data_IF_771774797169
#
_entry.id   IF_771774797169
#
_cell.length_a   1.000
_cell.length_b   1.000
_cell.length_c   1.000
_cell.angle_alpha   90.00
_cell.angle_beta   90.00
_cell.angle_gamma   90.00
#
_symmetry.space_group_name_H-M   'P 1'
#
loop_
_entity.id
_entity.type
_entity.pdbx_description
1 polymer ?
#
# COMPACT_ATOMS: atom_id res chain seq x y z
N UNK A 1 -62.53 -30.71 6.13
CA UNK A 1 -61.12 -31.69 6.16
C UNK A 1 -60.14 -30.73 5.77
N UNK A 2 -59.42 -30.39 6.83
CA UNK A 2 -58.36 -29.26 5.77
C UNK A 2 -56.95 -30.13 5.65
N UNK A 3 -56.64 -29.77 4.60
CA UNK A 3 -55.15 -30.25 4.13
C UNK A 3 -53.87 -29.88 3.84
N UNK A 4 -53.16 -30.63 4.51
CA UNK A 4 -51.50 -30.11 4.92
C UNK A 4 -51.35 -29.65 3.95
N UNK A 5 -50.35 -27.98 4.01
CA UNK A 5 -49.30 -28.17 2.47
C UNK A 5 -48.52 -28.45 3.47
N UNK A 6 -47.25 -29.19 2.67
CA UNK A 6 -45.91 -29.63 2.95
C UNK A 6 -44.62 -28.73 2.41
N UNK A 7 -44.80 -27.63 3.36
CA UNK A 7 -43.11 -26.82 2.56
C UNK A 7 -42.03 -27.57 2.74
N UNK A 8 -41.56 -28.29 1.65
CA UNK A 8 -40.50 -28.86 1.29
C UNK A 8 -39.15 -27.40 1.56
N UNK A 9 -38.62 -27.45 2.42
CA UNK A 9 -37.24 -26.70 2.58
C UNK A 9 -36.40 -27.22 2.09
N UNK A 10 -36.15 -26.74 0.24
CA UNK A 10 -34.54 -26.72 -0.52
C UNK A 10 -34.09 -25.32 0.11
N UNK A 11 -33.26 -25.78 0.99
CA UNK A 11 -32.25 -24.34 1.35
C UNK A 11 -30.71 -25.84 0.97
N UNK A 12 -30.79 -25.11 -0.63
CA UNK A 12 -29.69 -25.28 -1.12
C UNK A 12 -27.67 -24.50 -0.53
N UNK A 13 -27.39 -24.41 0.03
CA UNK A 13 -26.02 -24.48 0.95
C UNK A 13 -25.26 -24.36 -0.72
N UNK A 14 -25.22 -22.75 -1.38
CA UNK A 14 -24.37 -22.61 -2.41
C UNK A 14 -23.28 -22.14 -1.29
N UNK A 15 -22.15 -23.11 -0.57
CA UNK A 15 -21.33 -23.04 -0.31
C UNK A 15 -20.39 -22.59 -1.74
N UNK A 16 -20.26 -21.27 -2.27
CA UNK A 16 -19.54 -20.26 -2.95
C UNK A 16 -18.28 -20.78 -2.44
N UNK A 17 -17.33 -21.29 -2.21
CA UNK A 17 -15.98 -22.01 -2.13
C UNK A 17 -15.30 -19.97 -2.97
N UNK A 18 -15.49 -19.47 -2.21
CA UNK A 18 -14.54 -18.08 -1.92
C UNK A 18 -13.45 -18.39 -1.74
N UNK A 19 -12.45 -19.03 -2.75
CA UNK A 19 -10.82 -19.19 -2.50
C UNK A 19 -10.49 -18.04 -2.92
N UNK A 20 -10.27 -17.57 -1.70
CA UNK A 20 -9.69 -15.65 -1.83
C UNK A 20 -8.61 -16.58 -2.43
N UNK A 21 -8.09 -16.52 -4.49
CA UNK A 21 -6.58 -16.58 -4.14
C UNK A 21 -6.20 -15.57 -3.46
N UNK A 22 -5.25 -15.76 -2.45
CA UNK A 22 -4.07 -14.82 -1.83
C UNK A 22 -3.75 -14.21 -3.44
N UNK A 23 -3.53 -12.73 -3.26
CA UNK A 23 -2.77 -11.91 -4.36
C UNK A 23 -1.22 -12.12 -3.74
N UNK A 24 -0.37 -12.30 -4.85
CA UNK A 24 0.70 -12.29 -4.37
C UNK A 24 0.90 -10.36 -4.28
N UNK A 25 1.87 -10.02 -3.36
CA UNK A 25 2.09 -9.20 -3.08
C UNK A 25 3.58 -8.88 -3.07
N UNK A 26 4.46 -8.32 -3.67
CA UNK A 26 5.87 -8.08 -4.34
C UNK A 26 6.14 -6.60 -4.19
N UNK A 27 7.27 -6.08 -3.66
CA UNK A 27 7.85 -4.99 -3.52
C UNK A 27 9.27 -4.86 -3.91
N UNK A 28 9.56 -3.72 -4.24
CA UNK A 28 10.79 -3.21 -4.48
C UNK A 28 12.17 -2.69 -2.88
N UNK A 29 12.84 -2.83 -2.94
CA UNK A 29 13.60 -2.74 -1.62
C UNK A 29 15.08 -2.03 -2.42
N UNK A 30 15.24 -0.75 -1.34
CA UNK A 30 16.54 -0.17 -2.10
C UNK A 30 17.75 -1.00 -0.87
N UNK A 31 17.81 -1.99 -0.40
CA UNK A 31 18.57 -2.21 0.73
C UNK A 31 18.58 -4.04 0.39
N UNK A 32 19.83 -3.86 -0.29
CA UNK A 32 20.19 -5.98 -0.50
C UNK A 32 20.23 -6.92 0.32
N UNK A 33 20.10 -6.70 1.00
CA UNK A 33 19.78 -7.48 2.32
C UNK A 33 18.60 -8.58 2.05
N UNK A 34 18.83 -9.85 2.29
CA UNK A 34 17.32 -10.49 2.42
C UNK A 34 15.92 -10.36 3.05
N UNK A 35 15.10 -10.10 2.44
CA UNK A 35 13.95 -9.61 2.90
C UNK A 35 13.45 -8.03 2.82
N UNK A 36 12.14 -7.72 2.50
CA UNK A 36 12.19 -6.75 2.88
C UNK A 36 12.51 -5.56 4.30
N UNK A 37 13.30 -4.83 4.19
CA UNK A 37 13.69 -3.78 5.27
C UNK A 37 13.19 -2.27 4.89
N UNK A 38 12.44 -2.33 4.16
CA UNK A 38 11.18 -1.41 4.32
C UNK A 38 11.90 -0.40 3.71
N UNK A 39 13.07 -0.15 2.89
CA UNK A 39 13.98 0.92 2.28
C UNK A 39 13.34 1.45 1.17
N UNK A 40 12.80 1.68 1.17
CA UNK A 40 12.14 2.69 -0.10
C UNK A 40 12.76 3.98 -0.15
N UNK A 41 13.74 4.78 -0.44
CA UNK A 41 14.49 5.68 -0.37
C UNK A 41 15.72 5.81 -0.44
N UNK A 42 16.56 6.19 -0.90
CA UNK A 42 18.05 6.32 -0.84
C UNK A 42 18.75 7.56 -1.76
N UNK A 43 19.75 8.17 -1.20
CA UNK A 43 21.20 8.93 -2.05
C UNK A 43 21.84 8.34 -2.80
N UNK A 44 21.85 8.44 -4.11
CA UNK A 44 22.90 7.96 -5.09
C UNK A 44 23.49 9.27 -5.81
N UNK A 45 24.65 8.87 -6.29
CA UNK A 45 25.78 9.75 -7.64
C UNK A 45 25.23 9.72 -9.20
N UNK A 46 25.51 10.24 -9.55
CA UNK A 46 25.74 9.77 -10.85
C UNK A 46 26.77 8.60 -11.22
N UNK A 47 26.37 8.26 -11.81
CA UNK A 47 27.28 6.85 -11.92
C UNK A 47 27.14 5.58 -11.04
N UNK A 48 26.91 5.76 -9.95
CA UNK A 48 26.58 4.71 -9.40
C UNK A 48 25.82 3.00 -9.47
N UNK A 49 26.66 2.20 -9.56
CA UNK A 49 25.42 0.68 -9.44
C UNK A 49 24.77 0.48 -7.97
N UNK A 50 23.53 0.58 -8.49
CA UNK A 50 22.42 0.34 -7.34
C UNK A 50 21.61 -1.36 -7.18
N UNK A 51 22.41 -2.30 -6.30
CA UNK A 51 20.92 -2.96 -6.35
C UNK A 51 20.20 -2.94 -5.64
N UNK A 52 18.91 -3.85 -6.29
CA UNK A 52 17.05 -3.40 -5.25
C UNK A 52 17.03 -4.66 -5.19
N UNK A 53 16.17 -5.36 -3.98
CA UNK A 53 15.70 -6.43 -3.98
C UNK A 53 14.41 -6.98 -4.72
N UNK A 54 13.82 -7.43 -5.33
CA UNK A 54 12.61 -7.79 -5.36
C UNK A 54 11.93 -8.84 -4.25
N UNK A 55 11.17 -8.78 -3.61
CA UNK A 55 10.39 -9.52 -2.13
C UNK A 55 8.95 -9.56 -2.63
N UNK A 56 8.70 -11.05 -2.55
CA UNK A 56 7.45 -11.11 -1.97
C UNK A 56 6.74 -11.41 -0.78
N UNK A 57 6.14 -10.51 -0.25
CA UNK A 57 5.51 -10.42 0.81
C UNK A 57 5.05 -11.36 0.79
N UNK A 58 4.06 -11.99 0.30
CA UNK A 58 3.24 -12.91 0.19
C UNK A 58 2.91 -13.80 -1.30
N UNK A 59 2.01 -14.69 -1.15
CA UNK A 59 1.85 -15.45 -2.39
C UNK A 59 2.56 -16.10 -3.22
N UNK A 60 4.13 -16.47 -2.27
CA UNK A 60 4.90 -17.06 -3.29
C UNK A 60 5.17 -18.39 -3.07
N UNK A 61 4.12 -19.22 -2.50
CA UNK A 61 4.46 -20.43 -2.30
C UNK A 61 4.13 -20.86 -3.27
N UNK A 62 4.72 -22.32 -3.64
CA UNK A 62 4.51 -23.23 -5.10
C UNK A 62 5.21 -22.32 -6.34
N UNK A 63 5.41 -21.15 -6.11
CA UNK A 63 6.34 -20.39 -7.17
C UNK A 63 7.06 -20.95 -8.12
N UNK A 64 6.89 -21.39 -9.34
CA UNK A 64 7.55 -21.49 -10.40
C UNK A 64 8.27 -20.70 -10.99
N UNK A 65 7.88 -19.84 -11.39
CA UNK A 65 8.60 -18.87 -12.17
C UNK A 65 7.52 -17.41 -12.09
N UNK A 66 8.25 -16.27 -12.60
CA UNK A 66 7.49 -14.98 -12.74
C UNK A 66 7.89 -13.87 -14.10
N UNK A 67 6.91 -13.06 -14.27
CA UNK A 67 7.33 -11.67 -15.26
C UNK A 67 6.71 -10.71 -14.57
N UNK A 68 8.04 -9.79 -14.62
CA UNK A 68 7.97 -8.38 -13.63
C UNK A 68 8.14 -7.68 -14.52
N UNK A 69 7.54 -6.20 -14.79
CA UNK A 69 7.26 -5.00 -15.31
C UNK A 69 8.26 -3.85 -14.29
N UNK A 70 9.62 -3.65 -14.43
CA UNK A 70 9.75 -2.15 -14.25
C UNK A 70 9.81 -0.51 -14.59
N UNK A 71 9.25 0.14 -14.21
CA UNK A 71 8.89 1.75 -14.98
C UNK A 71 9.90 2.38 -14.52
N UNK A 72 10.60 2.59 -15.28
CA UNK A 72 11.96 4.34 -14.64
C UNK A 72 12.38 5.06 -16.21
N UNK A 73 12.73 6.17 -15.78
CA UNK A 73 13.12 7.15 -16.87
C UNK A 73 14.68 6.99 -17.32
N UNK A 74 14.32 6.38 -18.76
CA UNK A 74 15.68 5.69 -19.27
C UNK A 74 16.53 7.02 -19.31
N UNK A 75 16.26 7.92 -18.98
CA UNK A 75 17.75 9.12 -19.24
C UNK A 75 18.24 9.00 -17.52
N UNK A 76 17.87 8.40 -16.90
CA UNK A 76 18.10 8.64 -15.46
C UNK A 76 18.52 7.12 -14.83
N UNK A 77 18.18 6.50 -15.52
CA UNK A 77 18.37 4.58 -14.92
C UNK A 77 18.75 3.61 -16.17
N UNK A 78 19.72 2.84 -16.18
CA UNK A 78 20.15 1.91 -16.91
C UNK A 78 20.19 0.69 -16.27
N UNK A 79 19.08 -0.32 -17.18
CA UNK A 79 19.17 -1.59 -16.41
C UNK A 79 20.50 -2.61 -16.64
N UNK A 80 21.13 -2.69 -16.03
CA UNK A 80 22.15 -3.73 -15.64
C UNK A 80 22.17 -5.62 -15.96
N UNK A 81 21.19 -5.96 -14.72
CA UNK A 81 21.12 -7.34 -14.58
C UNK A 81 20.02 -8.24 -13.88
N UNK A 82 19.61 -8.91 -13.61
CA UNK A 82 18.93 -9.59 -12.71
C UNK A 82 19.54 -10.93 -12.24
N UNK A 83 19.46 -11.27 -11.25
CA UNK A 83 20.03 -12.23 -10.81
C UNK A 83 19.18 -13.15 -9.82
N UNK A 84 18.65 -14.19 -9.87
CA UNK A 84 17.89 -14.84 -8.82
C UNK A 84 18.50 -15.29 -7.57
N UNK A 85 17.84 -15.27 -6.64
CA UNK A 85 18.27 -15.52 -5.44
C UNK A 85 16.95 -15.60 -4.20
N UNK A 86 17.15 -16.21 -3.32
CA UNK A 86 16.12 -16.61 -2.32
C UNK A 86 15.34 -17.56 -2.73
N UNK A 87 13.75 -17.28 -2.78
CA UNK A 87 12.70 -18.28 -3.27
C UNK A 87 12.62 -18.97 -4.85
N UNK A 88 14.07 -17.90 -5.58
CA UNK A 88 13.97 -18.17 -6.99
C UNK A 88 15.56 -19.01 -7.22
N UNK A 89 16.00 -19.17 -6.10
CA UNK A 89 17.62 -20.11 -6.05
C UNK A 89 17.60 -21.00 -7.06
N UNK A 90 18.48 -20.98 -7.84
CA UNK A 90 18.33 -22.75 -8.50
C UNK A 90 17.52 -22.53 -10.15
N UNK A 91 16.76 -21.50 -10.54
CA UNK A 91 15.87 -20.57 -11.78
C UNK A 91 16.93 -19.76 -12.33
N UNK A 92 16.85 -20.52 -13.92
CA UNK A 92 17.34 -19.32 -14.62
C UNK A 92 16.69 -17.72 -14.68
N UNK A 93 17.74 -16.79 -14.84
CA UNK A 93 16.89 -15.73 -15.61
C UNK A 93 16.51 -15.70 -17.06
N UNK A 94 15.46 -15.45 -17.46
CA UNK A 94 15.78 -14.98 -18.83
C UNK A 94 15.99 -13.61 -19.24
N UNK A 95 16.33 -13.89 -20.79
CA UNK A 95 16.98 -12.32 -21.49
C UNK A 95 15.83 -11.18 -21.18
N UNK A 96 16.52 -10.01 -20.34
CA UNK A 96 15.64 -8.84 -20.17
C UNK A 96 14.58 -8.43 -21.59
N UNK A 97 13.55 -8.05 -21.82
CA UNK A 97 12.76 -7.33 -22.41
C UNK A 97 12.78 -5.65 -22.25
N UNK A 98 13.39 -4.82 -23.31
CA UNK A 98 13.00 -3.45 -23.24
C UNK A 98 11.62 -3.07 -23.56
N UNK A 99 11.64 -1.75 -22.35
CA UNK A 99 10.20 -1.48 -22.69
C UNK A 99 10.40 0.09 -22.96
N UNK A 100 9.20 0.81 -23.84
CA UNK A 100 9.42 2.37 -23.86
C UNK A 100 9.66 2.99 -22.67
N UNK A 101 9.27 2.66 -21.16
CA UNK A 101 9.43 3.46 -20.16
C UNK A 101 10.72 2.44 -19.07
N UNK A 102 10.62 1.23 -19.19
CA UNK A 102 11.98 0.28 -18.10
C UNK A 102 12.28 -0.82 -19.05
N UNK A 103 11.81 -2.00 -18.27
CA UNK A 103 12.35 -3.26 -18.50
C UNK A 103 11.45 -4.70 -18.19
N UNK A 104 11.21 -5.38 -18.72
CA UNK A 104 10.57 -6.78 -18.31
C UNK A 104 11.42 -7.50 -17.86
N UNK A 105 11.68 -7.92 -16.60
CA UNK A 105 12.05 -9.40 -16.14
C UNK A 105 11.40 -10.61 -16.04
N UNK A 106 12.12 -11.87 -16.46
CA UNK A 106 11.35 -13.19 -16.20
C UNK A 106 12.29 -13.93 -15.73
N UNK A 107 12.14 -15.02 -14.58
CA UNK A 107 12.94 -16.12 -14.33
C UNK A 107 12.11 -17.23 -13.73
N UNK A 108 12.20 -18.52 -13.84
CA UNK A 108 11.55 -19.55 -13.56
C UNK A 108 12.43 -20.93 -14.14
N UNK A 109 11.64 -21.94 -14.01
CA UNK A 109 11.92 -23.10 -14.48
C UNK A 109 10.95 -24.21 -14.08
N UNK A 110 10.65 -25.11 -14.92
CA UNK A 110 9.43 -26.37 -14.73
C UNK A 110 9.82 -27.30 -13.43
N UNK A 111 10.77 -27.41 -12.89
CA UNK A 111 11.37 -28.15 -11.99
C UNK A 111 11.37 -27.51 -10.47
N UNK A 112 10.91 -26.42 -10.46
CA UNK A 112 11.70 -25.26 -9.51
C UNK A 112 10.33 -25.05 -8.81
N UNK A 113 10.01 -24.68 -7.70
CA UNK A 113 8.96 -24.94 -6.54
C UNK A 113 9.30 -23.88 -4.91
N UNK A 114 9.11 -23.11 -5.03
CA UNK A 114 9.33 -21.76 -3.88
C UNK A 114 8.29 -22.86 -2.54
N UNK A 115 9.22 -23.50 -1.65
CA UNK A 115 8.58 -24.17 -0.29
C UNK A 115 7.90 -22.66 0.56
N UNK A 116 7.99 -21.44 0.49
CA UNK A 116 8.09 -20.17 0.97
C UNK A 116 7.02 -19.55 0.87
N UNK A 117 5.97 -18.64 1.30
CA UNK A 117 4.77 -17.56 0.81
C UNK A 117 6.11 -16.37 0.65
N UNK A 118 6.63 -15.96 0.99
CA UNK A 118 7.41 -14.56 1.42
C UNK A 118 8.77 -14.71 1.14
N UNK A 119 9.75 -13.62 0.57
CA UNK A 119 10.93 -14.13 0.69
C UNK A 119 11.31 -13.08 -0.45
N UNK A 120 12.67 -12.80 -0.54
CA UNK A 120 13.53 -12.95 -2.13
C UNK A 120 13.33 -13.40 -3.42
N UNK A 121 12.86 -12.84 -4.41
CA UNK A 121 13.30 -13.51 -5.44
C UNK A 121 14.41 -13.20 -6.29
N UNK A 122 14.90 -12.30 -5.89
CA UNK A 122 16.44 -11.98 -6.00
C UNK A 122 16.91 -10.29 -6.50
N UNK A 123 17.59 -9.98 -6.82
CA UNK A 123 18.40 -9.08 -7.25
C UNK A 123 18.26 -8.55 -8.27
N UNK A 124 17.96 -6.84 -8.56
CA UNK A 124 17.73 -6.01 -9.96
C UNK A 124 19.18 -5.35 -9.78
N UNK A 125 20.32 -5.44 -10.76
CA UNK A 125 21.10 -4.01 -10.60
C UNK A 125 20.56 -3.00 -11.71
N UNK A 126 20.89 -1.85 -11.30
CA UNK A 126 20.49 -0.65 -11.97
C UNK A 126 21.75 0.23 -11.87
N UNK A 127 21.73 1.22 -13.28
CA UNK A 127 22.86 1.80 -13.30
C UNK A 127 22.18 3.16 -13.59
N UNK A 128 23.00 4.19 -12.37
CA UNK A 128 22.19 5.30 -11.91
C UNK A 128 23.24 6.41 -13.03
N UNK A 129 22.52 6.68 -14.44
CA UNK A 129 23.21 7.66 -15.54
C UNK A 129 24.15 8.78 -15.12
N UNK A 130 24.69 9.08 -15.72
CA UNK A 130 25.82 10.49 -15.57
C UNK A 130 25.01 11.41 -15.76
N UNK A 131 23.95 11.82 -16.16
CA UNK A 131 22.61 12.72 -16.10
C UNK A 131 21.35 13.05 -15.55
N UNK A 132 21.52 11.65 -14.49
CA UNK A 132 20.75 11.89 -13.01
C UNK A 132 21.18 13.10 -12.46
N UNK A 133 19.93 13.89 -12.03
CA UNK A 133 19.70 15.32 -11.26
C UNK A 133 18.64 15.20 -10.27
N UNK A 134 18.98 15.37 -9.25
CA UNK A 134 17.34 16.02 -8.73
C UNK A 134 16.84 14.52 -8.04
N UNK A 135 15.92 13.94 -8.36
CA UNK A 135 15.36 13.12 -7.63
C UNK A 135 14.37 11.91 -8.81
N UNK A 136 14.35 10.59 -8.71
CA UNK A 136 14.01 10.01 -10.01
C UNK A 136 12.78 8.30 -9.01
N UNK A 137 12.42 7.93 -10.03
CA UNK A 137 11.38 6.95 -9.24
C UNK A 137 11.39 5.43 -10.30
N UNK A 138 11.72 4.27 -9.42
CA UNK A 138 11.89 3.18 -9.95
C UNK A 138 10.65 2.38 -9.45
N UNK A 139 9.67 2.29 -10.56
CA UNK A 139 8.56 1.30 -10.03
C UNK A 139 7.85 -0.03 -10.32
N UNK A 140 7.72 -1.13 -9.64
CA UNK A 140 7.15 -2.21 -9.90
C UNK A 140 5.80 -1.88 -10.44
N UNK A 141 5.44 -2.22 -11.63
CA UNK A 141 4.01 -1.77 -12.52
C UNK A 141 2.63 -3.04 -12.62
N UNK A 142 3.16 -4.28 -12.90
CA UNK A 142 2.43 -5.19 -12.76
C UNK A 142 3.43 -6.35 -13.28
N UNK A 143 2.62 -7.62 -13.07
CA UNK A 143 3.41 -9.00 -13.82
C UNK A 143 2.69 -9.95 -14.00
N UNK A 144 3.14 -11.05 -13.95
CA UNK A 144 2.65 -12.38 -13.94
C UNK A 144 2.83 -13.32 -12.76
N UNK A 145 2.56 -14.28 -12.04
CA UNK A 145 3.04 -15.40 -11.95
C UNK A 145 2.64 -16.95 -11.92
N UNK A 146 3.77 -17.86 -12.21
CA UNK A 146 3.84 -19.24 -12.62
C UNK A 146 3.27 -20.12 -11.17
N UNK A 147 2.48 -20.50 -10.82
CA UNK A 147 2.43 -21.20 -9.40
C UNK A 147 1.23 -22.51 -9.36
N UNK A 148 1.91 -23.64 -9.32
CA UNK A 148 1.62 -25.07 -9.45
C UNK A 148 0.62 -24.82 -10.84
N UNK A 149 1.79 -24.80 -11.96
CA UNK A 149 1.19 -24.71 -13.30
C UNK A 149 0.38 -23.58 -13.67
N UNK A 150 -0.33 -23.22 -13.16
CA UNK A 150 -1.14 -22.05 -13.56
C UNK A 150 -0.95 -20.41 -13.36
N UNK A 151 -1.32 -19.46 -14.66
CA UNK A 151 -0.45 -18.49 -14.64
C UNK A 151 -1.79 -17.40 -13.82
N UNK A 152 -1.08 -16.63 -12.93
CA UNK A 152 -1.80 -15.59 -11.96
C UNK A 152 -1.31 -14.14 -12.58
N UNK A 153 -2.27 -13.27 -13.16
CA UNK A 153 -1.46 -12.02 -12.95
C UNK A 153 -2.53 -11.19 -12.00
N UNK A 154 -1.61 -10.03 -11.58
CA UNK A 154 -1.27 -9.14 -10.21
C UNK A 154 -1.11 -8.04 -10.66
N UNK A 155 -1.97 -6.87 -10.18
CA UNK A 155 -1.53 -5.44 -10.28
C UNK A 155 -0.31 -5.23 -8.77
N UNK A 156 0.76 -4.48 -9.58
CA UNK A 156 1.46 -3.87 -8.68
C UNK A 156 2.05 -2.33 -8.32
N UNK A 157 2.09 -1.84 -6.99
CA UNK A 157 2.55 -0.12 -7.18
C UNK A 157 3.09 -0.12 -6.06
N UNK A 158 4.32 -0.97 -6.33
CA UNK A 158 5.54 -0.66 -5.35
C UNK A 158 6.59 0.45 -5.93
N UNK A 159 6.75 1.42 -5.18
CA UNK A 159 7.90 2.60 -5.61
C UNK A 159 8.76 2.78 -4.73
N UNK A 160 10.15 2.94 -5.78
CA UNK A 160 11.46 3.69 -4.94
C UNK A 160 12.15 4.85 -5.53
N UNK A 161 12.40 5.48 -4.42
CA UNK A 161 13.11 6.97 -5.11
C UNK A 161 14.60 7.21 -4.83
N UNK A 162 14.83 7.96 -5.64
CA UNK A 162 16.30 7.47 -5.85
C UNK A 162 16.08 8.92 -5.96
N UNK A 163 17.14 10.05 -5.14
CA UNK A 163 18.00 11.55 -4.92
C UNK A 163 19.77 11.95 -4.73
N UNK A 164 19.90 12.58 -5.25
CA UNK A 164 21.30 13.33 -5.41
C UNK A 164 21.92 14.14 -4.61
N UNK A 165 20.72 14.53 -3.50
CA UNK A 165 21.53 15.78 -2.60
C UNK A 165 21.71 15.06 -1.42
N UNK A 166 22.49 15.49 -0.68
CA UNK A 166 22.68 15.36 0.87
C UNK A 166 20.97 15.60 1.17
N UNK A 167 20.35 14.73 2.10
CA UNK A 167 19.09 15.22 2.80
C UNK A 167 19.32 15.97 3.49
N UNK A 168 18.85 17.63 2.92
CA UNK A 168 19.44 19.07 3.66
C UNK A 168 18.01 18.79 5.06
N UNK A 169 17.84 17.69 5.65
CA UNK A 169 16.81 17.54 6.47
C UNK A 169 16.14 16.50 5.37
N UNK A 170 15.38 15.32 5.94
CA UNK A 170 14.31 14.74 5.47
C UNK A 170 13.83 16.12 6.38
N UNK A 171 13.56 17.48 5.76
CA UNK A 171 12.14 17.67 5.89
C UNK A 171 11.42 17.14 5.77
N UNK A 172 10.62 16.50 6.90
CA UNK A 172 9.26 15.77 6.36
C UNK A 172 8.64 16.37 5.07
N UNK A 173 8.49 15.18 4.24
CA UNK A 173 7.69 15.82 2.76
C UNK A 173 6.87 16.33 3.37
N UNK A 174 6.28 17.53 2.73
CA UNK A 174 5.36 18.74 3.46
C UNK A 174 4.07 17.98 3.56
N UNK A 175 3.33 17.51 4.52
CA UNK A 175 2.23 17.38 5.04
C UNK A 175 1.12 16.93 4.32
N UNK A 176 0.52 16.07 3.77
CA UNK A 176 -0.05 16.38 2.51
C UNK A 176 -0.98 16.78 2.84
N UNK A 177 -1.31 17.80 1.79
CA UNK A 177 -2.31 19.04 1.31
C UNK A 177 -4.14 17.98 1.70
N UNK A 178 -4.52 18.53 3.24
CA UNK A 178 -6.02 17.29 3.15
C UNK A 178 -6.72 17.18 1.78
N UNK A 179 -6.89 18.31 1.24
CA UNK A 179 -7.78 17.87 0.10
C UNK A 179 -6.77 16.71 -0.90
N UNK A 180 -5.82 16.49 -0.90
CA UNK A 180 -4.86 15.70 -1.61
C UNK A 180 -4.91 14.74 -0.80
N UNK A 181 -4.96 14.30 0.39
CA UNK A 181 -5.59 12.97 0.81
C UNK A 181 -6.85 12.68 0.80
N UNK A 182 -7.90 13.77 0.69
CA UNK A 182 -9.08 13.35 0.55
C UNK A 182 -9.53 13.14 -1.08
N UNK A 183 -8.79 13.46 -2.01
CA UNK A 183 -8.95 12.72 -3.50
C UNK A 183 -8.49 11.75 -3.13
N UNK A 184 -7.49 10.85 -2.57
CA UNK A 184 -7.31 9.62 -2.49
C UNK A 184 -7.94 8.21 -2.01
N UNK A 185 -9.23 8.90 -0.85
CA UNK A 185 -10.66 8.34 -0.51
C UNK A 185 -11.16 7.66 -1.80
N UNK A 186 -11.97 6.53 -1.35
CA UNK A 186 -13.20 6.50 -2.39
C UNK A 186 -14.23 7.12 -2.40
N UNK A 187 -14.30 7.70 -3.22
CA UNK A 187 -16.01 8.57 -4.09
C UNK A 187 -17.00 8.88 -2.88
N UNK A 188 -16.94 7.90 -1.92
CA UNK A 188 -18.60 7.67 -1.38
C UNK A 188 -18.03 8.89 -0.39
N UNK A 189 -16.78 8.84 0.08
CA UNK A 189 -16.21 9.39 1.68
C UNK A 189 -15.51 10.81 1.07
N UNK A 190 -15.38 11.09 0.09
CA UNK A 190 -14.61 12.38 -0.65
C UNK A 190 -15.38 13.35 0.32
N UNK A 191 -16.66 13.11 -0.50
CA UNK A 191 -17.90 14.45 -0.31
C UNK A 191 -17.68 14.88 1.72
N UNK A 192 -17.96 13.76 1.95
CA UNK A 192 -18.31 13.64 3.50
C UNK A 192 -16.97 14.58 4.38
N UNK A 193 -15.66 13.92 3.79
CA UNK A 193 -14.59 14.44 4.75
C UNK A 193 -14.45 16.65 4.03
N UNK A 194 -14.64 16.25 1.99
CA UNK A 194 -14.70 17.79 2.14
C UNK A 194 -15.57 18.84 2.93
N UNK A 195 -16.38 18.34 2.92
CA UNK A 195 -17.55 19.19 3.78
C UNK A 195 -17.05 18.99 5.36
N UNK A 196 -16.89 17.77 6.24
CA UNK A 196 -15.82 18.30 7.17
C UNK A 196 -14.48 19.00 7.43
N UNK A 197 -14.08 19.06 6.31
CA UNK A 197 -12.63 19.95 6.37
C UNK A 197 -13.27 21.49 6.15
N UNK A 198 -14.13 21.81 5.18
CA UNK A 198 -14.93 22.91 4.88
C UNK A 198 -15.36 23.76 6.64
N UNK A 199 -16.12 23.11 7.32
CA UNK A 199 -16.58 23.58 8.44
C UNK A 199 -15.33 23.31 9.65
N UNK A 200 -14.42 22.66 9.39
CA UNK A 200 -13.20 23.07 10.06
C UNK A 200 -12.46 24.26 10.15
N UNK A 201 -12.20 24.58 8.73
CA UNK A 201 -11.81 25.83 8.58
C UNK A 201 -12.51 26.84 8.42
N UNK A 202 -13.97 27.41 8.24
CA UNK A 202 -14.80 28.17 8.68
C UNK A 202 -14.14 29.10 10.28
N UNK A 203 -13.55 28.44 10.95
CA UNK A 203 -13.16 28.79 11.92
C UNK A 203 -14.54 29.71 13.18
N UNK A 204 -15.67 29.36 12.90
CA UNK A 204 -16.41 30.56 13.26
C UNK A 204 -16.86 29.60 14.77
N UNK A 205 -16.89 30.28 15.70
CA UNK A 205 -17.51 29.51 17.05
C UNK A 205 -18.71 29.02 16.80
N UNK A 206 -19.56 29.42 16.31
CA UNK A 206 -21.11 29.70 16.29
C UNK A 206 -21.47 28.29 15.18
N UNK A 207 -20.79 28.03 14.87
CA UNK A 207 -20.97 26.66 13.70
C UNK A 207 -20.06 25.63 14.27
N UNK A 208 -19.31 24.92 15.39
CA UNK A 208 -19.01 24.40 16.14
C UNK A 208 -19.39 22.96 16.39
N UNK A 209 -20.68 23.51 16.74
CA UNK A 209 -21.87 22.04 17.01
C UNK A 209 -21.96 21.30 15.56
N UNK A 210 -22.03 22.37 14.37
CA UNK A 210 -22.63 21.68 13.27
C UNK A 210 -21.29 21.14 12.45
N UNK A 211 -20.40 22.00 12.87
CA UNK A 211 -18.91 21.42 12.26
C UNK A 211 -18.53 19.56 13.26
N UNK A 212 -18.68 19.51 13.84
CA UNK A 212 -19.15 18.30 14.94
C UNK A 212 -19.84 17.12 14.32
N UNK A 213 -20.96 17.62 13.76
CA UNK A 213 -22.42 16.76 13.95
C UNK A 213 -21.87 16.23 12.06
N UNK A 214 -21.26 17.07 11.15
CA UNK A 214 -20.60 16.25 9.66
C UNK A 214 -19.35 15.65 10.31
N UNK A 215 -18.67 15.98 10.81
CA UNK A 215 -17.39 14.89 11.70
C UNK A 215 -17.99 13.70 11.98
N UNK A 216 -18.87 13.77 13.27
CA UNK A 216 -19.58 12.37 13.49
C UNK A 216 -20.40 11.57 12.13
N UNK A 217 -20.71 12.63 11.29
CA UNK A 217 -21.48 11.68 10.50
C UNK A 217 -20.25 10.92 9.23
N UNK A 218 -19.41 11.59 8.98
CA UNK A 218 -18.15 11.23 8.33
C UNK A 218 -17.46 9.93 9.28
N UNK A 219 -17.09 9.97 10.12
CA UNK A 219 -16.45 8.93 11.04
C UNK A 219 -17.97 7.59 11.52
N UNK A 220 -18.93 7.61 10.68
CA UNK A 220 -19.82 6.71 10.98
C UNK A 220 -19.70 6.02 9.44
N UNK A 221 -19.91 6.65 8.87
CA UNK A 221 -19.82 6.37 6.80
C UNK A 221 -18.45 5.79 6.87
N UNK A 222 -17.54 6.33 7.38
CA UNK A 222 -16.35 5.66 7.87
C UNK A 222 -16.19 4.10 7.90
N UNK A 223 -16.49 3.83 9.33
CA UNK A 223 -16.64 3.03 10.03
C UNK A 223 -17.49 1.93 8.99
N UNK A 224 -18.79 2.08 8.75
CA UNK A 224 -19.58 1.51 7.78
C UNK A 224 -18.67 1.40 6.56
N UNK A 225 -17.93 1.74 6.04
CA UNK A 225 -17.07 1.55 4.54
C UNK A 225 -15.82 0.71 4.97
N UNK A 226 -15.50 0.60 5.61
CA UNK A 226 -14.11 -0.25 6.28
C UNK A 226 -14.57 -1.52 6.28
N UNK A 227 -15.38 -1.89 7.01
CA UNK A 227 -16.19 -3.32 6.40
C UNK A 227 -16.00 -4.25 5.16
N UNK A 228 -16.08 -3.47 4.01
CA UNK A 228 -16.50 -3.60 2.68
C UNK A 228 -14.62 -3.13 1.96
N UNK A 229 -13.96 -2.10 2.77
CA UNK A 229 -12.77 -1.91 2.03
C UNK A 229 -11.38 -2.79 1.69
N UNK A 230 -10.82 -2.38 0.63
CA UNK A 230 -9.54 -2.94 0.27
C UNK A 230 -8.40 -2.73 1.33
N UNK A 231 -7.59 -3.38 1.54
CA UNK A 231 -6.33 -3.22 2.27
C UNK A 231 -5.83 -1.78 1.88
N UNK A 232 -5.61 -1.36 0.58
CA UNK A 232 -5.31 -0.01 0.04
C UNK A 232 -6.10 1.19 0.43
N UNK A 233 -7.43 1.25 0.53
CA UNK A 233 -8.36 2.36 0.98
C UNK A 233 -7.99 2.27 2.17
N UNK A 234 -7.95 1.14 2.87
CA UNK A 234 -8.23 1.56 4.52
C UNK A 234 -6.72 1.80 4.88
N UNK A 235 -5.72 1.84 4.68
CA UNK A 235 -4.37 2.73 4.52
C UNK A 235 -5.01 4.29 4.18
N UNK A 236 -5.40 4.55 3.25
CA UNK A 236 -5.91 5.78 2.93
C UNK A 236 -6.80 6.32 3.62
N UNK A 237 -7.85 5.74 4.11
CA UNK A 237 -8.99 6.01 5.28
C UNK A 237 -7.69 6.01 6.67
N UNK A 238 -6.94 5.41 7.24
CA UNK A 238 -6.18 5.23 8.21
C UNK A 238 -5.38 6.74 8.67
N UNK A 239 -4.18 7.46 7.04
CA UNK A 239 -3.70 8.74 7.05
C UNK A 239 -5.07 9.29 6.96
N UNK A 240 -6.08 9.44 6.65
CA UNK A 240 -7.35 10.25 6.48
C UNK A 240 -7.62 10.77 8.02
N UNK A 241 -7.70 10.13 8.81
CA UNK A 241 -8.07 9.52 9.86
C UNK A 241 -7.23 10.73 11.43
N UNK A 242 -5.65 10.24 10.69
CA UNK A 242 -4.52 10.63 11.39
C UNK A 242 -4.54 11.63 11.32
N UNK A 243 -4.80 12.45 10.04
CA UNK A 243 -4.91 13.96 9.46
C UNK A 243 -5.96 14.99 10.77
N UNK A 244 -7.10 14.39 10.50
CA UNK A 244 -8.29 14.84 11.18
C UNK A 244 -8.33 15.02 12.33
N UNK A 245 -7.53 14.04 13.27
CA UNK A 245 -7.13 13.90 14.57
C UNK A 245 -6.01 14.75 15.09
N UNK A 246 -5.25 14.90 14.72
CA UNK A 246 -3.78 15.69 14.96
C UNK A 246 -3.82 17.13 13.93
N UNK A 247 -4.63 16.99 13.06
CA UNK A 247 -4.17 18.32 12.23
C UNK A 247 -2.59 18.19 11.63
N UNK A 248 -2.15 19.48 11.39
CA UNK A 248 -1.18 19.60 10.70
C UNK A 248 0.33 19.67 11.13
N UNK A 249 0.01 19.19 12.79
CA UNK A 249 1.23 19.13 13.92
C UNK A 249 1.82 17.95 13.80
N UNK A 250 2.58 18.14 13.24
CA UNK A 250 4.05 17.10 13.08
C UNK A 250 4.69 17.01 13.98
N UNK A 251 4.49 17.61 15.37
CA UNK A 251 5.58 17.63 16.07
C UNK A 251 4.95 16.67 17.17
N UNK A 252 3.67 16.30 17.22
CA UNK A 252 2.33 15.42 17.91
C UNK A 252 3.44 13.89 18.21
N UNK A 253 3.79 13.76 19.18
CA UNK A 253 4.50 12.25 19.40
C UNK A 253 3.49 11.06 19.09
N UNK A 254 2.31 10.86 19.58
CA UNK A 254 1.60 10.68 19.17
C UNK A 254 1.27 10.02 17.59
N UNK A 255 0.99 11.68 17.15
CA UNK A 255 0.88 11.36 15.19
C UNK A 255 1.91 10.31 14.59
N UNK A 256 3.58 10.41 15.60
CA UNK A 256 4.98 9.65 15.14
C UNK A 256 4.77 8.54 15.11
N UNK A 257 4.19 8.68 16.35
CA UNK A 257 4.15 7.27 16.79
C UNK A 257 3.14 6.04 15.74
N UNK A 258 1.81 6.43 15.57
CA UNK A 258 0.63 5.94 14.62
C UNK A 258 1.39 5.77 13.52
N UNK A 259 1.62 6.81 12.67
CA UNK A 259 2.09 6.80 11.44
C UNK A 259 2.98 5.71 11.38
N UNK A 260 4.47 5.49 12.07
CA UNK A 260 5.37 4.09 12.31
C UNK A 260 4.51 3.07 12.60
N UNK A 261 3.59 2.94 13.79
CA UNK A 261 2.80 1.52 13.51
C UNK A 261 1.97 1.03 12.02
N UNK A 262 1.72 2.38 11.55
CA UNK A 262 1.10 1.87 10.10
C UNK A 262 2.24 1.61 8.98
N UNK A 263 3.21 2.16 9.62
CA UNK A 263 4.88 1.61 8.51
C UNK A 263 5.00 0.12 8.57
N UNK A 264 5.00 -0.10 10.36
CA UNK A 264 6.10 -0.80 10.64
C UNK A 264 4.99 -1.99 10.66
N UNK A 265 3.57 -2.38 10.09
CA UNK A 265 2.55 -3.59 10.69
C UNK A 265 3.08 -4.51 9.89
N UNK A 266 3.22 -5.79 10.36
CA UNK A 266 4.15 -7.36 10.28
C UNK A 266 2.69 -7.69 9.31
N UNK A 267 1.70 -7.90 10.18
CA UNK A 267 0.07 -8.05 9.30
C UNK A 267 -0.63 -6.78 9.23
N UNK A 268 -0.52 -6.14 7.83
CA UNK A 268 -0.96 -5.19 7.83
C UNK A 268 -2.28 -4.84 7.59
N UNK A 269 -3.07 -6.13 7.51
CA UNK A 269 -4.47 -6.39 7.42
C UNK A 269 -5.04 -6.09 9.22
N UNK A 270 -4.81 -6.62 10.12
CA UNK A 270 -4.70 -6.97 11.39
C UNK A 270 -4.26 -5.65 12.23
N UNK A 271 -3.43 -5.42 12.00
CA UNK A 271 -2.53 -4.31 12.69
C UNK A 271 -3.56 -2.99 12.21
N UNK A 272 -3.52 -2.81 10.90
CA UNK A 272 -4.40 -1.50 10.13
C UNK A 272 -5.72 -1.14 10.76
N UNK A 273 -6.26 -2.60 10.75
CA UNK A 273 -7.94 -2.45 11.49
C UNK A 273 -7.70 -1.78 12.66
N UNK A 274 -7.13 -2.92 13.37
CA UNK A 274 -7.14 -2.47 15.06
C UNK A 274 -6.83 -1.20 15.33
N UNK A 275 -6.08 -0.15 14.42
CA UNK A 275 -5.38 1.06 14.70
C UNK A 275 -6.50 1.95 13.96
N UNK A 276 -7.13 1.73 13.23
CA UNK A 276 -8.50 2.08 12.46
C UNK A 276 -9.38 2.62 12.97
N UNK A 277 -9.90 1.22 13.93
CA UNK A 277 -11.03 1.16 14.95
C UNK A 277 -10.64 1.99 16.27
N UNK A 278 -9.37 2.24 16.65
CA UNK A 278 -8.68 2.56 17.35
C UNK A 278 -8.93 4.46 17.56
N UNK A 279 -8.56 4.85 16.38
CA UNK A 279 -8.80 6.15 15.71
C UNK A 279 -9.99 6.96 15.49
N UNK A 280 -11.23 5.13 14.75
CA UNK A 280 -12.53 5.92 14.89
C UNK A 280 -13.08 5.91 15.89
N UNK A 281 -13.08 5.54 17.06
CA UNK A 281 -13.50 5.25 18.82
C UNK A 281 -12.63 6.77 19.94
N UNK A 282 -11.24 6.95 18.98
CA UNK A 282 -10.94 8.30 19.84
C UNK A 282 -11.77 9.62 18.89
N UNK A 283 -11.62 9.70 17.91
CA UNK A 283 -12.18 10.59 17.24
C UNK A 283 -13.87 10.86 17.40
N UNK A 284 -14.55 9.61 17.32
CA UNK A 284 -15.44 9.91 18.01
C UNK A 284 -15.64 10.12 19.29
N UNK A 285 -15.25 9.67 20.58
CA UNK A 285 -14.80 9.97 21.29
C UNK A 285 -14.64 11.63 21.81
N UNK A 286 -14.01 12.13 21.43
CA UNK A 286 -13.61 13.87 21.23
C UNK A 286 -14.46 14.72 20.84
N UNK A 287 -15.05 14.12 19.51
CA UNK A 287 -16.31 14.35 19.46
C UNK A 287 -17.14 14.78 19.93
N UNK A 288 -17.98 13.65 20.56
CA UNK A 288 -18.64 13.48 21.73
C UNK A 288 -18.36 14.66 23.13
N UNK A 289 -17.44 14.54 22.92
CA UNK A 289 -16.87 14.85 24.41
C UNK A 289 -17.06 16.83 24.42
N UNK A 290 -16.83 16.87 22.94
CA UNK A 290 -16.63 18.53 22.07
C UNK A 290 -18.22 18.84 22.47
N UNK A 291 -19.15 17.97 21.82
CA UNK A 291 -20.84 18.35 21.56
C UNK A 291 -21.14 18.67 23.04
N UNK A 292 -20.98 17.78 24.29
CA UNK A 292 -21.69 17.79 25.55
C UNK A 292 -21.03 18.98 25.91
N UNK A 293 -20.05 19.64 25.61
CA UNK A 293 -19.81 20.71 26.59
C UNK A 293 -20.61 22.25 25.74
N UNK A 294 -20.92 21.96 24.04
CA UNK A 294 -21.35 23.23 23.53
C UNK A 294 -22.97 23.39 23.65
N UNK A 295 -23.44 22.21 24.82
CA UNK A 295 -25.11 22.14 25.16
C UNK A 295 -24.95 22.54 26.54
#
# INVERSE_FOLDING_TARGET
>A
MPGTVRYSSLVAACVAGLSAAASAEFVLDLDPREGDQNVREMQVRPGDLLDLELVALSGAQDLEGFDVQLRFEPDHFEYASFQPDGLMSGTDALPPQKTDDGVRISAGTPDHRSPEDAGSLGRIRIQITSSFSGAGNISLVGGTLIAGGQTHEFPFNSTVRLSTGEAEGLAASPDPNPEEIIDTLPEELQSLYREALEFTERADPSTESESLDHRILALEETRSYTATATLEEKRQIALALLFFHFGGDDEDPEKKKLKMEMQEAQDPTAELLALLERLLEKNHHLSMQVLRRAQ
#
